data_IF_458625502595
#
_entry.id   IF_458625502595
#
_cell.length_a   1.000
_cell.length_b   1.000
_cell.length_c   1.000
_cell.angle_alpha   90.00
_cell.angle_beta   90.00
_cell.angle_gamma   90.00
#
_symmetry.space_group_name_H-M   'P 1'
#
loop_
_entity.id
_entity.type
_entity.pdbx_description
1 polymer ?
#
# COMPACT_ATOMS: atom_id res chain seq x y z
N UNK A 1 -14.82 -4.49 -43.35
CA UNK A 1 -14.20 -3.44 -44.03
C UNK A 1 -12.61 -3.47 -44.09
N UNK A 2 -12.13 -3.21 -44.82
CA UNK A 2 -10.51 -2.91 -45.60
C UNK A 2 -10.05 -2.65 -44.38
N UNK A 3 -10.68 -1.32 -43.40
CA UNK A 3 -10.15 -1.19 -42.45
C UNK A 3 -9.80 -1.62 -40.95
N UNK A 4 -10.63 -2.42 -40.76
CA UNK A 4 -11.36 -3.73 -39.92
C UNK A 4 -10.17 -4.99 -40.27
N UNK A 5 -9.61 -5.58 -41.34
CA UNK A 5 -8.90 -6.40 -41.17
C UNK A 5 -7.58 -5.85 -41.31
N UNK A 6 -6.94 -4.64 -41.74
CA UNK A 6 -6.20 -4.35 -41.25
C UNK A 6 -5.47 -4.07 -39.86
N UNK A 7 -6.20 -3.51 -39.20
CA UNK A 7 -6.48 -3.57 -37.64
C UNK A 7 -6.02 -4.81 -36.82
N UNK A 8 -6.79 -6.01 -37.32
CA UNK A 8 -7.02 -7.04 -36.96
C UNK A 8 -5.55 -8.19 -37.30
N UNK A 9 -5.12 -7.77 -38.73
CA UNK A 9 -3.56 -8.24 -39.14
C UNK A 9 -2.89 -7.26 -38.36
N UNK A 10 -2.86 -6.56 -38.01
CA UNK A 10 -1.81 -5.59 -36.81
C UNK A 10 -2.03 -6.49 -35.73
N UNK A 11 -3.11 -6.62 -35.33
CA UNK A 11 -2.92 -6.75 -33.60
C UNK A 11 -2.76 -8.37 -33.56
N UNK A 12 -2.76 -9.04 -34.67
CA UNK A 12 -2.35 -10.47 -34.84
C UNK A 12 -0.87 -11.04 -34.80
N UNK A 13 0.25 -9.50 -35.15
CA UNK A 13 1.46 -9.74 -34.99
C UNK A 13 1.86 -10.27 -33.57
N UNK A 14 3.18 -10.74 -33.11
CA UNK A 14 3.68 -10.53 -31.83
C UNK A 14 3.90 -9.66 -30.61
N UNK A 15 3.99 -8.35 -31.81
CA UNK A 15 3.82 -7.35 -30.72
C UNK A 15 2.23 -6.45 -30.02
N UNK A 16 1.01 -7.22 -30.44
CA UNK A 16 0.05 -7.25 -30.00
C UNK A 16 -0.34 -5.51 -30.16
N UNK A 17 0.14 -4.96 -31.01
CA UNK A 17 0.14 -3.53 -31.19
C UNK A 17 -0.05 -2.60 -32.24
N UNK A 18 -1.20 -1.89 -32.58
CA UNK A 18 -1.18 -1.02 -33.95
C UNK A 18 -1.02 0.16 -33.47
N UNK A 19 -0.39 0.93 -34.69
CA UNK A 19 -0.13 2.35 -34.73
C UNK A 19 -1.27 2.71 -35.62
N UNK A 20 -2.08 4.01 -35.40
CA UNK A 20 -3.07 4.48 -36.11
C UNK A 20 -2.31 5.46 -36.82
N UNK A 21 -1.88 6.23 -37.85
CA UNK A 21 -1.82 7.56 -38.13
C UNK A 21 -3.05 8.18 -38.64
N UNK A 22 -3.33 9.10 -38.32
CA UNK A 22 -4.39 10.43 -38.42
C UNK A 22 -3.87 11.54 -39.12
N UNK A 23 -4.23 11.89 -40.14
CA UNK A 23 -3.67 13.00 -40.64
C UNK A 23 -4.69 14.37 -40.33
N UNK A 24 -3.80 15.38 -39.65
CA UNK A 24 -4.19 16.57 -39.26
C UNK A 24 -4.31 17.62 -40.35
N UNK A 25 -5.41 18.14 -40.09
CA UNK A 25 -5.89 19.54 -41.05
C UNK A 25 -4.93 20.50 -40.47
N UNK A 26 -4.65 21.52 -40.80
CA UNK A 26 -3.90 22.67 -40.23
C UNK A 26 -4.74 23.71 -39.86
N UNK A 27 -6.61 23.56 -39.77
CA UNK A 27 -7.08 24.43 -39.66
C UNK A 27 -7.48 23.91 -37.88
N UNK A 28 -7.43 22.30 -37.29
CA UNK A 28 -7.99 21.88 -36.70
C UNK A 28 -6.79 21.91 -35.23
N UNK A 29 -5.09 22.28 -35.67
CA UNK A 29 -4.29 22.07 -35.21
C UNK A 29 -4.51 23.24 -33.52
N UNK A 30 -5.48 24.58 -33.91
CA UNK A 30 -5.27 25.74 -33.01
C UNK A 30 -6.82 25.47 -32.10
N UNK A 31 -7.44 24.59 -32.37
CA UNK A 31 -8.19 24.34 -31.58
C UNK A 31 -8.59 23.80 -29.83
N UNK A 32 -7.84 22.79 -30.28
CA UNK A 32 -7.18 21.67 -29.03
C UNK A 32 -5.98 21.73 -28.66
N UNK A 33 -6.37 22.50 -27.25
CA UNK A 33 -5.35 22.94 -26.37
C UNK A 33 -5.07 22.47 -25.52
N UNK A 34 -5.18 20.82 -25.52
CA UNK A 34 -4.70 19.78 -24.74
C UNK A 34 -3.04 19.67 -24.90
N UNK A 35 -2.21 20.41 -23.94
CA UNK A 35 -0.78 20.39 -24.64
C UNK A 35 -0.17 18.77 -24.12
N UNK A 36 -0.86 17.63 -23.87
CA UNK A 36 -0.53 16.08 -24.10
C UNK A 36 -0.64 15.64 -25.25
N UNK A 37 -1.23 16.36 -26.45
CA UNK A 37 -1.14 16.01 -27.85
C UNK A 37 0.03 16.09 -28.89
N UNK A 38 0.63 17.06 -28.70
CA UNK A 38 1.65 18.06 -29.31
C UNK A 38 3.49 16.56 -29.12
N UNK A 39 3.36 15.75 -28.47
CA UNK A 39 4.39 15.10 -28.66
C UNK A 39 4.38 13.78 -29.36
N UNK A 40 3.38 13.39 -30.27
CA UNK A 40 3.13 12.67 -31.15
C UNK A 40 2.92 12.79 -32.23
N UNK A 41 3.09 14.14 -32.89
CA UNK A 41 2.93 14.41 -34.36
C UNK A 41 3.90 14.14 -35.42
N UNK A 42 3.96 13.31 -36.28
CA UNK A 42 4.87 12.58 -37.42
C UNK A 42 4.73 13.77 -38.60
N UNK A 43 5.82 14.44 -39.36
CA UNK A 43 5.69 14.95 -40.49
C UNK A 43 6.08 13.73 -41.62
N UNK A 44 5.06 13.63 -42.53
CA UNK A 44 5.37 12.06 -43.56
C UNK A 44 4.69 12.95 -45.14
N UNK A 45 5.81 12.91 -45.89
CA UNK A 45 5.51 13.42 -46.94
C UNK A 45 5.02 14.99 -46.45
N UNK A 46 5.39 15.37 -45.94
CA UNK A 46 5.16 17.15 -46.17
C UNK A 46 3.69 16.81 -45.44
N UNK A 47 2.94 16.21 -44.56
CA UNK A 47 2.37 15.95 -44.13
C UNK A 47 2.16 16.05 -42.19
N UNK A 48 1.31 16.88 -41.84
CA UNK A 48 1.14 15.94 -40.53
C UNK A 48 0.20 15.18 -40.22
N UNK A 49 1.14 14.21 -39.06
CA UNK A 49 0.31 13.20 -38.77
C UNK A 49 0.31 12.97 -37.20
N UNK A 50 -0.56 12.84 -36.20
CA UNK A 50 -0.86 12.59 -34.69
C UNK A 50 -0.78 10.66 -35.05
N UNK A 51 -0.13 10.25 -34.27
CA UNK A 51 0.49 8.87 -33.55
C UNK A 51 0.04 8.52 -32.80
N UNK A 52 -1.76 7.86 -33.09
CA UNK A 52 -2.24 6.90 -32.12
C UNK A 52 -1.98 5.45 -32.12
N UNK A 53 -1.24 5.02 -30.23
CA UNK A 53 -0.97 3.90 -30.20
C UNK A 53 -2.09 2.91 -29.58
N UNK A 54 -2.25 1.80 -30.11
CA UNK A 54 -3.27 1.24 -29.13
C UNK A 54 -2.71 -0.85 -29.15
N UNK A 55 -2.43 -1.20 -28.35
CA UNK A 55 -2.59 -1.85 -27.21
C UNK A 55 -3.70 -3.03 -27.19
N UNK A 56 -3.30 -3.95 -27.58
CA UNK A 56 -4.28 -5.21 -27.18
C UNK A 56 -4.33 -6.09 -25.58
N UNK A 57 -2.94 -5.97 -25.33
CA UNK A 57 -2.64 -5.82 -23.91
C UNK A 57 -2.54 -4.56 -22.98
N UNK A 58 -2.75 -4.59 -21.52
CA UNK A 58 -3.15 -3.60 -20.52
C UNK A 58 -1.79 -2.89 -20.54
N UNK A 59 -1.68 -2.40 -21.65
CA UNK A 59 0.22 -1.78 -21.02
C UNK A 59 -0.24 0.39 -21.30
N UNK A 60 0.83 0.97 -20.49
CA UNK A 60 0.67 2.68 -20.87
C UNK A 60 1.21 3.06 -21.66
N UNK A 61 0.67 3.82 -22.10
CA UNK A 61 0.97 4.25 -23.71
C UNK A 61 2.37 5.61 -23.85
N UNK A 62 2.61 5.99 -22.46
CA UNK A 62 3.83 6.75 -22.91
C UNK A 62 4.71 5.68 -21.99
N UNK A 63 5.09 4.95 -21.24
CA UNK A 63 6.09 4.19 -20.64
C UNK A 63 6.48 2.96 -20.91
N UNK A 64 5.37 2.24 -21.89
CA UNK A 64 5.39 0.85 -22.15
C UNK A 64 4.91 -0.29 -20.83
N UNK A 65 4.88 0.45 -20.11
CA UNK A 65 4.54 -0.53 -18.56
C UNK A 65 3.40 -1.59 -19.10
N UNK A 66 3.47 -2.89 -19.05
CA UNK A 66 2.34 -3.24 -18.83
C UNK A 66 1.84 -4.26 -17.00
N UNK A 67 0.48 -3.87 -17.48
CA UNK A 67 -0.64 -4.19 -16.66
C UNK A 67 -1.12 -5.46 -16.42
N UNK A 68 -1.24 -6.58 -15.36
CA UNK A 68 -2.36 -7.71 -15.28
C UNK A 68 -3.81 -7.25 -15.50
N UNK A 69 -4.69 -8.34 -16.60
CA UNK A 69 -6.10 -7.97 -16.79
C UNK A 69 -6.69 -7.40 -15.50
N UNK A 70 -7.27 -6.81 -15.49
CA UNK A 70 -8.65 -6.61 -14.02
C UNK A 70 -9.38 -8.23 -13.74
N UNK A 71 -8.90 -8.09 -12.40
CA UNK A 71 -9.55 -8.78 -11.81
C UNK A 71 -10.11 -9.11 -10.61
N UNK A 72 -11.26 -8.95 -10.27
CA UNK A 72 -11.18 -8.97 -8.72
C UNK A 72 -10.15 -9.35 -7.38
N UNK A 73 -9.67 -10.27 -7.72
CA UNK A 73 -8.61 -10.65 -6.91
C UNK A 73 -7.35 -9.61 -6.79
N UNK A 74 -7.31 -8.55 -7.83
CA UNK A 74 -6.22 -7.47 -7.97
C UNK A 74 -6.43 -6.31 -6.84
N UNK A 75 -7.60 -6.75 -7.09
CA UNK A 75 -8.36 -5.21 -5.51
C UNK A 75 -8.89 -5.71 -4.23
N UNK A 76 -8.39 -6.78 -4.02
CA UNK A 76 -8.31 -7.21 -2.90
C UNK A 76 -6.84 -7.53 -2.01
N UNK A 77 -6.82 -6.60 -0.67
CA UNK A 77 -5.48 -7.08 0.26
C UNK A 77 -5.26 -8.03 0.43
N UNK A 78 -6.08 -9.29 0.57
CA UNK A 78 -6.38 -10.48 1.13
C UNK A 78 -5.60 -11.34 -0.04
N UNK A 79 -5.33 -10.70 -1.22
CA UNK A 79 -4.64 -11.38 -2.31
C UNK A 79 -3.63 -11.32 -2.36
N UNK A 80 -2.56 -12.34 -1.91
CA UNK A 80 -0.86 -11.92 -3.31
C UNK A 80 -0.90 -11.15 -3.76
N UNK A 81 -2.25 -11.10 -5.15
CA UNK A 81 -1.96 -10.39 -6.66
C UNK A 81 -2.09 -9.16 -6.58
N UNK A 82 -3.31 -8.50 -5.53
CA UNK A 82 -3.10 -6.98 -5.40
C UNK A 82 -3.01 -6.92 -3.78
N UNK A 83 -2.41 -7.64 -2.76
CA UNK A 83 -1.60 -7.04 -1.66
C UNK A 83 -0.10 -6.01 -2.14
N UNK A 84 -0.09 -5.06 -1.11
CA UNK A 84 1.13 -4.40 -1.21
C UNK A 84 2.51 -5.47 -0.48
N UNK A 85 3.54 -5.79 -1.51
CA UNK A 85 4.66 -6.18 -1.80
C UNK A 85 4.85 -6.30 -0.26
N UNK A 86 5.41 -5.26 0.32
CA UNK A 86 6.39 -4.98 1.99
C UNK A 86 5.22 -5.02 2.85
N UNK A 87 4.04 -5.04 2.72
CA UNK A 87 2.85 -5.46 4.35
C UNK A 87 2.17 -6.27 4.06
N UNK A 88 2.06 -7.35 3.24
CA UNK A 88 1.28 -8.36 2.50
C UNK A 88 -0.22 -8.15 2.50
N UNK A 89 -0.86 -6.98 2.32
CA UNK A 89 -1.85 -6.03 2.93
C UNK A 89 -2.19 -5.73 4.14
N UNK A 90 -1.39 -5.79 5.09
CA UNK A 90 -1.66 -5.03 6.46
C UNK A 90 -1.76 -3.54 6.58
N UNK A 91 -1.05 -3.13 5.65
CA UNK A 91 -0.69 -0.88 5.55
C UNK A 91 0.00 -1.00 6.53
N UNK A 92 0.21 -1.73 7.65
CA UNK A 92 1.13 -1.62 8.58
C UNK A 92 2.04 -2.41 8.64
N UNK A 93 3.82 -1.91 9.11
CA UNK A 93 4.79 -3.32 9.77
C UNK A 93 5.47 -3.04 10.82
N UNK A 94 5.60 -4.43 11.43
CA UNK A 94 5.79 -4.45 12.26
C UNK A 94 7.41 -3.74 12.26
N UNK A 95 7.98 -2.72 13.80
CA UNK A 95 9.29 -2.76 13.52
C UNK A 95 9.61 -2.86 14.84
N UNK A 96 10.93 -2.40 15.27
CA UNK A 96 11.30 -2.63 16.81
C UNK A 96 11.59 -1.23 16.79
N UNK A 97 10.58 -0.61 17.88
CA UNK A 97 9.88 0.56 18.47
C UNK A 97 11.22 1.09 19.53
N UNK A 98 12.26 1.91 19.30
CA UNK A 98 13.29 2.47 20.00
C UNK A 98 13.08 3.15 21.16
N UNK A 99 11.68 3.78 21.14
CA UNK A 99 11.15 4.38 22.67
C UNK A 99 10.73 3.30 23.37
N UNK A 100 10.69 2.10 22.91
CA UNK A 100 9.84 1.16 23.98
C UNK A 100 11.76 -0.46 24.74
N UNK A 101 12.06 -0.18 23.18
CA UNK A 101 13.15 -0.21 24.10
C UNK A 101 14.44 0.40 24.59
N UNK A 102 14.45 1.64 24.47
CA UNK A 102 15.01 2.90 25.39
C UNK A 102 14.42 3.79 25.67
N UNK A 103 12.63 3.60 26.98
CA UNK A 103 12.24 4.17 27.64
C UNK A 103 12.53 5.41 28.56
N UNK A 104 13.61 5.64 28.79
CA UNK A 104 14.59 6.56 29.52
C UNK A 104 15.96 6.47 28.67
N UNK A 105 15.89 7.41 27.96
CA UNK A 105 17.10 8.23 27.27
C UNK A 105 18.32 8.66 28.64
N UNK A 106 17.64 9.04 29.82
CA UNK A 106 18.65 9.65 30.62
C UNK A 106 19.50 8.74 31.47
N UNK A 107 19.09 7.48 31.57
CA UNK A 107 19.76 6.44 31.79
C UNK A 107 21.52 6.20 30.82
N UNK A 108 22.38 5.91 31.55
CA UNK A 108 23.34 5.13 31.03
C UNK A 108 23.03 3.78 30.39
N UNK A 109 23.81 3.28 29.45
CA UNK A 109 24.06 1.96 28.84
C UNK A 109 24.28 0.75 30.14
N UNK A 110 25.82 1.56 31.31
CA UNK A 110 25.66 0.73 32.18
C UNK A 110 24.82 0.60 33.27
N UNK A 111 23.58 1.73 33.54
CA UNK A 111 22.24 1.53 33.99
C UNK A 111 20.85 0.78 33.16
N UNK A 112 21.38 0.42 32.57
CA UNK A 112 20.43 -0.40 31.54
C UNK A 112 19.29 0.27 30.87
N UNK A 113 19.65 1.53 30.17
CA UNK A 113 18.82 2.23 29.14
C UNK A 113 17.97 1.11 28.12
N UNK A 114 19.25 0.01 27.97
CA UNK A 114 18.65 -1.05 27.19
C UNK A 114 18.17 -1.90 27.89
N UNK A 115 16.08 -1.14 27.61
CA UNK A 115 15.58 -2.31 28.30
C UNK A 115 15.46 -3.84 28.42
N UNK A 116 15.21 -4.24 26.72
CA UNK A 116 15.38 -5.75 26.59
C UNK A 116 16.39 -6.21 27.16
N UNK A 117 17.47 -6.14 27.45
CA UNK A 117 19.11 -6.45 28.07
C UNK A 117 19.23 -6.44 29.63
N UNK A 118 17.90 -5.93 30.32
CA UNK A 118 17.70 -6.02 31.64
C UNK A 118 16.95 -7.21 32.10
N UNK A 119 16.59 -7.92 30.87
CA UNK A 119 16.03 -9.12 31.64
C UNK A 119 17.41 -10.55 32.03
N UNK A 120 16.95 -11.17 32.98
CA UNK A 120 18.49 -12.03 33.49
C UNK A 120 18.22 -12.77 32.45
N UNK A 121 17.63 -13.53 31.43
CA UNK A 121 17.86 -14.35 30.62
C UNK A 121 18.47 -13.64 29.45
N UNK A 122 18.87 -11.97 29.16
CA UNK A 122 19.94 -11.15 28.19
C UNK A 122 20.42 -10.34 28.41
N UNK A 123 20.61 -10.49 29.62
CA UNK A 123 21.60 -9.48 30.69
C UNK A 123 22.65 -9.78 29.59
N UNK A 124 23.94 -10.56 29.81
CA UNK A 124 24.77 -11.25 28.52
C UNK A 124 25.20 -10.34 27.64
N UNK A 125 24.04 -9.87 26.89
CA UNK A 125 24.26 -8.80 25.85
C UNK A 125 24.54 -7.33 26.16
N UNK A 126 24.44 -6.91 27.23
CA UNK A 126 24.75 -5.92 27.85
C UNK A 126 25.79 -6.31 28.41
N UNK A 127 26.06 -7.09 29.01
CA UNK A 127 27.49 -7.30 29.83
C UNK A 127 28.65 -7.23 28.31
N UNK A 128 28.58 -8.20 27.63
CA UNK A 128 29.57 -8.24 25.95
C UNK A 128 29.70 -6.60 25.69
N UNK A 129 28.53 -5.68 25.51
CA UNK A 129 28.43 -4.64 25.02
C UNK A 129 29.42 -3.96 25.89
N UNK A 130 29.31 -3.88 27.24
CA UNK A 130 30.44 -3.51 28.25
C UNK A 130 31.75 -3.74 28.35
N UNK A 131 32.46 -4.89 27.73
CA UNK A 131 33.15 -5.32 27.71
C UNK A 131 33.88 -4.77 26.00
N UNK A 132 33.12 -4.43 25.47
CA UNK A 132 33.61 -4.19 24.12
C UNK A 132 33.91 -2.90 23.75
N UNK A 133 33.20 -1.91 24.95
CA UNK A 133 33.24 -0.84 25.08
C UNK A 133 34.48 0.34 25.23
N UNK A 134 35.58 -0.29 25.51
CA UNK A 134 36.92 0.39 25.78
C UNK A 134 37.40 -0.13 24.00
N UNK A 135 37.29 -1.20 23.64
CA UNK A 135 38.21 -1.05 22.45
C UNK A 135 37.53 -0.06 21.29
N UNK A 136 36.39 0.00 21.45
CA UNK A 136 35.31 0.91 20.45
C UNK A 136 34.84 2.43 20.71
N UNK A 137 35.80 2.92 21.55
CA UNK A 137 35.80 4.37 22.34
C UNK A 137 34.18 4.49 22.64
N UNK A 138 33.49 3.41 22.84
CA UNK A 138 31.60 3.53 23.44
C UNK A 138 31.45 4.26 24.77
N UNK A 139 31.13 5.95 25.17
CA UNK A 139 30.86 5.87 26.26
C UNK A 139 29.87 5.55 27.41
N UNK A 140 29.96 4.43 27.95
CA UNK A 140 28.95 3.63 28.56
C UNK A 140 28.67 4.31 29.83
N UNK A 141 29.13 5.38 30.16
CA UNK A 141 28.82 6.04 31.78
C UNK A 141 28.37 7.39 31.33
N UNK A 142 27.43 7.37 29.79
CA UNK A 142 26.91 9.00 29.83
C UNK A 142 25.49 8.99 29.33
N UNK A 143 24.41 9.32 29.59
CA UNK A 143 23.22 9.41 29.37
C UNK A 143 23.18 9.09 27.66
N UNK A 144 21.97 8.09 27.58
CA UNK A 144 21.99 7.50 25.91
C UNK A 144 21.75 8.21 25.23
N UNK A 145 20.89 9.31 25.23
CA UNK A 145 20.80 10.22 24.40
C UNK A 145 21.82 11.80 23.97
N UNK A 146 22.89 11.20 24.79
CA UNK A 146 24.26 12.09 24.10
C UNK A 146 25.11 11.27 23.42
N UNK A 147 24.81 10.14 22.97
CA UNK A 147 25.74 9.30 22.34
C UNK A 147 25.79 9.90 20.84
N UNK A 148 26.91 9.82 20.43
CA UNK A 148 27.04 10.14 18.96
C UNK A 148 26.28 9.17 17.75
N UNK A 149 26.24 9.25 17.00
CA UNK A 149 25.64 8.57 15.48
C UNK A 149 26.73 7.39 15.39
N UNK A 150 27.99 7.40 16.12
CA UNK A 150 28.82 6.29 15.70
C UNK A 150 28.69 5.66 16.52
N UNK A 151 28.09 5.76 17.81
CA UNK A 151 28.12 4.92 19.13
C UNK A 151 26.40 3.83 18.92
N UNK A 152 25.53 5.07 18.21
CA UNK A 152 24.42 4.24 18.01
C UNK A 152 24.46 3.41 17.03
N UNK A 153 25.24 3.43 16.08
CA UNK A 153 25.67 2.58 15.24
C UNK A 153 25.91 1.59 15.69
N UNK A 154 27.09 1.03 16.81
CA UNK A 154 27.55 0.14 17.04
C UNK A 154 26.76 -0.59 18.22
N UNK A 155 25.28 -0.13 18.63
CA UNK A 155 24.98 -0.63 19.64
C UNK A 155 23.84 -1.02 18.71
N UNK A 156 22.95 -0.62 17.51
CA UNK A 156 21.98 -1.49 16.74
C UNK A 156 22.84 -2.06 15.52
N UNK A 157 23.86 -2.17 14.76
CA UNK A 157 24.22 -3.27 13.43
C UNK A 157 25.63 -4.19 14.67
N UNK A 158 25.70 -3.98 15.71
CA UNK A 158 26.93 -4.68 16.04
C UNK A 158 28.35 -4.42 15.44
N UNK A 159 29.28 -5.34 16.32
CA UNK A 159 30.81 -5.80 15.83
C UNK A 159 31.07 -6.95 14.94
N UNK A 160 30.58 -7.06 13.71
CA UNK A 160 31.13 -8.31 12.90
C UNK A 160 32.59 -8.98 13.42
N UNK A 161 33.56 -8.40 14.09
CA UNK A 161 34.65 -8.87 14.40
C UNK A 161 34.83 -9.86 15.32
N UNK A 162 34.01 -9.26 16.30
CA UNK A 162 33.84 -9.44 17.83
C UNK A 162 32.25 -10.64 18.04
N UNK A 163 31.80 -10.59 16.33
CA UNK A 163 30.83 -11.52 16.32
C UNK A 163 29.18 -11.00 17.54
N UNK A 164 29.82 -9.79 17.86
CA UNK A 164 28.64 -9.06 18.44
C UNK A 164 27.55 -8.53 17.67
N UNK A 165 26.11 -9.15 17.54
CA UNK A 165 25.31 -8.56 16.86
C UNK A 165 24.56 -7.30 17.20
N UNK A 166 24.66 -6.84 18.36
CA UNK A 166 24.00 -5.47 18.45
C UNK A 166 22.26 -5.75 18.61
N UNK A 167 21.47 -4.47 18.43
CA UNK A 167 20.56 -4.83 18.67
C UNK A 167 19.95 -5.48 17.30
N UNK A 168 20.05 -5.20 16.55
CA UNK A 168 19.77 -6.02 15.44
C UNK A 168 19.96 -7.43 15.26
N UNK A 169 21.06 -8.30 15.43
CA UNK A 169 21.28 -9.51 15.84
C UNK A 169 20.08 -9.91 16.39
N UNK A 170 20.47 -9.73 18.19
CA UNK A 170 19.67 -9.63 18.86
C UNK A 170 18.16 -10.06 18.59
N UNK A 171 17.48 -9.04 17.46
CA UNK A 171 16.12 -9.19 18.04
C UNK A 171 15.85 -9.85 16.05
N UNK A 172 16.89 -10.19 15.32
CA UNK A 172 16.82 -11.65 14.10
C UNK A 172 17.04 -12.73 14.84
N UNK A 173 17.82 -12.66 16.14
CA UNK A 173 17.79 -14.06 16.97
C UNK A 173 16.60 -14.58 17.12
N UNK A 174 16.02 -13.79 17.83
CA UNK A 174 14.62 -14.29 18.53
C UNK A 174 13.53 -14.27 17.59
N UNK A 175 13.42 -13.24 16.31
CA UNK A 175 12.58 -13.65 15.26
C UNK A 175 12.80 -14.85 14.86
N UNK A 176 13.49 -15.42 14.48
CA UNK A 176 14.11 -16.74 13.59
C UNK A 176 13.47 -18.10 15.13
N UNK A 177 12.92 -17.82 16.36
CA UNK A 177 12.70 -18.14 17.75
C UNK A 177 11.36 -17.85 17.85
N UNK A 178 10.67 -17.03 16.92
CA UNK A 178 9.38 -16.73 17.43
C UNK A 178 8.32 -17.78 17.31
N UNK A 179 8.38 -19.21 17.33
CA UNK A 179 7.95 -20.44 17.45
C UNK A 179 7.56 -20.90 18.78
N UNK A 180 8.60 -20.25 19.54
CA UNK A 180 8.61 -20.26 21.24
C UNK A 180 7.57 -19.07 21.82
N UNK A 181 6.20 -19.53 22.53
CA UNK A 181 5.24 -19.07 22.54
C UNK A 181 5.74 -17.97 23.89
N UNK A 182 6.76 -18.09 25.00
CA UNK A 182 7.51 -16.69 25.59
C UNK A 182 8.32 -15.94 24.83
N UNK A 183 9.22 -16.30 23.48
CA UNK A 183 10.25 -15.16 22.74
C UNK A 183 9.11 -14.30 22.11
N UNK A 184 7.72 -15.07 21.13
CA UNK A 184 7.01 -14.12 20.88
C UNK A 184 6.29 -13.11 21.63
N UNK A 185 5.67 -13.34 22.94
CA UNK A 185 5.50 -12.53 24.09
C UNK A 185 6.67 -11.72 24.33
N UNK A 186 8.01 -11.96 24.45
CA UNK A 186 8.91 -10.90 25.22
C UNK A 186 8.97 -9.78 23.85
N UNK A 187 9.05 -10.21 22.69
CA UNK A 187 9.43 -9.13 21.23
C UNK A 187 8.32 -8.89 20.82
N UNK A 188 6.61 -8.98 21.21
CA UNK A 188 5.45 -8.09 21.42
C UNK A 188 5.98 -6.69 22.17
N UNK A 189 6.62 -6.61 23.11
CA UNK A 189 7.02 -5.68 24.33
C UNK A 189 7.63 -4.80 23.58
N UNK A 190 8.21 -5.22 22.51
CA UNK A 190 9.34 -4.01 22.04
C UNK A 190 9.27 -3.74 20.42
N UNK A 191 8.09 -3.94 20.16
CA UNK A 191 7.56 -3.76 18.67
C UNK A 191 6.14 -3.33 18.97
N UNK A 192 6.19 -2.00 17.67
CA UNK A 192 5.06 -1.10 17.19
C UNK A 192 4.79 -1.28 16.10
N UNK A 193 3.66 -0.84 15.40
CA UNK A 193 3.25 -0.56 14.32
C UNK A 193 3.38 0.53 13.81
N UNK A 194 4.00 0.67 12.37
CA UNK A 194 4.18 1.62 11.79
C UNK A 194 3.87 1.30 10.89
N UNK A 195 2.83 2.66 10.21
CA UNK A 195 2.59 2.73 8.87
C UNK A 195 3.31 2.55 7.90
N UNK A 196 3.03 1.44 6.62
CA UNK A 196 3.57 1.03 5.71
C UNK A 196 4.38 2.47 5.04
N UNK A 197 5.72 1.98 4.68
CA UNK A 197 7.02 3.08 3.71
C UNK A 197 6.46 3.03 2.21
N UNK A 198 5.77 2.06 1.54
CA UNK A 198 5.75 1.39 0.58
C UNK A 198 4.27 2.06 -0.16
N UNK A 199 3.22 1.18 0.64
CA UNK A 199 1.36 1.57 0.29
C UNK A 199 1.32 2.93 1.30
N UNK A 200 1.68 3.33 1.70
CA UNK A 200 1.48 4.65 3.00
C UNK A 200 -0.28 4.63 3.36
N UNK A 201 0.17 2.64 3.58
CA UNK A 201 -1.45 2.33 4.46
C UNK A 201 -2.26 1.89 3.35
N UNK A 202 -2.65 1.77 2.15
CA UNK A 202 -3.30 1.37 1.28
C UNK A 202 -3.58 0.40 1.21
N UNK A 203 -2.66 -0.80 1.36
CA UNK A 203 -2.21 -2.10 1.73
C UNK A 203 -2.22 -2.75 0.33
N UNK A 204 -2.88 -2.14 -0.95
CA UNK A 204 -2.33 -2.39 -2.12
C UNK A 204 -1.21 -2.27 -2.64
N UNK A 205 -1.18 -2.89 -3.84
CA UNK A 205 -0.01 -2.50 -4.96
C UNK A 205 -0.41 -1.74 -6.09
N UNK A 206 0.87 -1.56 -6.71
CA UNK A 206 0.49 -0.17 -7.80
C UNK A 206 -0.08 -0.54 -8.90
N UNK A 207 -0.44 -1.94 -9.27
CA UNK A 207 -1.64 -2.23 -10.40
C UNK A 207 -2.59 -2.17 -10.06
N UNK A 208 -3.00 -2.61 -8.93
CA UNK A 208 -4.14 -2.13 -8.29
C UNK A 208 -4.72 -0.92 -8.12
N UNK A 209 -4.09 -0.45 -7.72
CA UNK A 209 -3.93 1.57 -7.42
C UNK A 209 -3.87 2.19 -8.71
N UNK A 210 -3.27 1.65 -10.02
CA UNK A 210 -3.58 2.05 -11.48
C UNK A 210 -5.42 2.23 -11.91
N UNK A 211 -5.93 1.34 -11.52
CA UNK A 211 -7.38 1.58 -12.01
C UNK A 211 -7.88 2.35 -11.13
N UNK A 212 -8.94 3.23 -12.19
CA UNK A 212 -9.52 4.67 -11.47
C UNK A 212 -11.09 4.04 -11.98
N UNK A 213 -12.16 5.04 -11.37
CA UNK A 213 -13.78 5.08 -11.11
C UNK A 213 -13.62 6.42 -10.97
N UNK A 214 -14.25 6.83 -12.10
CA UNK A 214 -14.40 8.54 -12.02
C UNK A 214 -13.38 9.42 -11.38
N UNK A 215 -12.16 9.08 -11.81
CA UNK A 215 -11.00 9.60 -11.59
C UNK A 215 -10.80 9.23 -10.64
N UNK A 216 -11.06 8.53 -9.47
CA UNK A 216 -10.51 7.82 -7.95
C UNK A 216 -10.35 6.72 -7.99
N UNK A 217 -9.01 6.11 -7.57
CA UNK A 217 -8.92 4.35 -7.33
C UNK A 217 -9.63 3.77 -6.06
N UNK A 218 -9.09 2.79 -5.68
CA UNK A 218 -9.96 2.27 -4.56
C UNK A 218 -9.85 2.42 -3.25
N UNK A 219 -8.26 2.85 -3.22
CA UNK A 219 -7.83 3.40 -2.13
C UNK A 219 -8.44 5.13 -1.54
N UNK A 220 -8.35 5.55 -2.74
CA UNK A 220 -9.05 7.23 -2.43
C UNK A 220 -10.70 6.85 -1.95
N UNK A 221 -10.96 6.11 -2.62
CA UNK A 221 -12.52 5.79 -2.57
C UNK A 221 -12.70 5.32 -1.07
N UNK A 222 -12.08 4.39 -0.88
CA UNK A 222 -12.20 3.78 0.69
C UNK A 222 -11.85 5.13 1.70
N UNK A 223 -10.86 5.95 1.53
CA UNK A 223 -10.08 7.04 2.60
C UNK A 223 -11.45 8.14 2.48
N UNK A 224 -12.30 7.92 1.79
CA UNK A 224 -13.75 8.90 1.99
C UNK A 224 -14.89 8.43 2.66
N UNK A 225 -15.50 9.30 3.79
CA UNK A 225 -16.26 9.09 4.34
C UNK A 225 -17.79 8.58 3.62
N UNK A 226 -18.51 7.40 4.21
CA UNK A 226 -19.09 6.35 3.49
C UNK A 226 -20.32 7.50 3.12
N UNK A 227 -20.69 8.52 3.65
CA UNK A 227 -21.91 9.70 3.13
C UNK A 227 -21.19 10.12 1.66
N UNK A 228 -19.92 10.45 1.67
CA UNK A 228 -19.40 11.17 0.29
C UNK A 228 -19.09 10.08 -0.52
N UNK A 229 -18.73 8.44 -0.18
CA UNK A 229 -18.88 7.85 -1.10
C UNK A 229 -20.19 7.15 -1.75
N UNK A 230 -20.96 7.16 -1.03
CA UNK A 230 -22.81 7.05 -1.39
C UNK A 230 -22.81 8.39 -2.69
N UNK A 231 -22.54 9.85 -2.42
CA UNK A 231 -22.85 10.89 -3.34
C UNK A 231 -22.03 10.50 -4.29
N UNK A 232 -20.82 9.93 -4.38
CA UNK A 232 -20.01 9.95 -5.46
C UNK A 232 -20.60 8.76 -6.51
N UNK A 233 -21.26 7.78 -6.07
CA UNK A 233 -21.91 6.80 -7.03
C UNK A 233 -22.76 6.76 -7.48
N UNK A 234 -23.48 7.89 -6.80
CA UNK A 234 -24.87 8.42 -6.97
C UNK A 234 -24.73 9.86 -8.10
N UNK A 235 -23.43 10.37 -8.31
CA UNK A 235 -22.81 11.43 -9.41
C UNK A 235 -22.11 10.82 -10.24
N UNK A 236 -21.66 9.65 -10.32
CA UNK A 236 -20.97 8.90 -11.38
C UNK A 236 -21.76 8.65 -12.54
N UNK A 237 -20.77 9.63 -13.33
CA UNK A 237 -21.38 9.74 -15.29
C UNK A 237 -20.60 8.29 -15.58
N UNK A 238 -21.65 7.55 -16.15
CA UNK A 238 -21.32 6.22 -16.56
C UNK A 238 -21.86 6.50 -18.57
N UNK A 239 -21.05 5.88 -19.40
CA UNK A 239 -21.97 5.73 -20.75
C UNK A 239 -23.19 4.51 -20.09
N UNK A 240 -24.07 4.32 -21.34
CA UNK A 240 -25.06 3.54 -21.41
C UNK A 240 -24.98 2.24 -21.27
N UNK A 241 -23.57 1.71 -22.00
CA UNK A 241 -22.73 0.06 -21.91
C UNK A 241 -22.47 0.11 -20.53
N UNK A 242 -21.47 0.90 -19.88
CA UNK A 242 -20.86 1.07 -18.65
C UNK A 242 -22.35 0.51 -17.37
N UNK A 243 -23.30 1.38 -17.96
CA UNK A 243 -24.32 1.78 -16.83
C UNK A 243 -25.06 -0.03 -16.87
N UNK A 244 -25.30 -0.43 -18.10
CA UNK A 244 -25.51 -1.60 -18.34
C UNK A 244 -24.81 -3.03 -17.77
N UNK A 245 -23.90 -2.95 -18.10
CA UNK A 245 -23.16 -3.91 -17.61
C UNK A 245 -22.67 -3.83 -15.88
N UNK A 246 -22.66 -2.76 -15.54
CA UNK A 246 -22.42 -2.47 -14.23
C UNK A 246 -23.48 -2.28 -13.15
N UNK A 247 -24.95 -2.50 -13.37
CA UNK A 247 -25.98 -2.61 -12.71
C UNK A 247 -26.16 -2.80 -11.55
N UNK A 248 -26.34 -4.13 -11.72
CA UNK A 248 -25.86 -5.26 -10.79
C UNK A 248 -25.52 -4.70 -9.61
N UNK A 249 -23.89 -4.66 -10.03
CA UNK A 249 -22.99 -4.82 -8.96
C UNK A 249 -22.91 -3.38 -8.24
N UNK A 250 -23.30 -2.17 -9.07
CA UNK A 250 -23.52 -0.47 -8.19
C UNK A 250 -24.74 -0.34 -7.69
N UNK A 251 -25.96 -0.92 -7.92
CA UNK A 251 -27.52 -1.81 -7.06
C UNK A 251 -26.97 -2.27 -5.48
N UNK A 252 -25.59 -3.03 -5.60
CA UNK A 252 -25.43 -3.94 -4.85
C UNK A 252 -24.58 -3.08 -3.80
N UNK A 253 -23.52 -2.36 -4.46
CA UNK A 253 -22.49 -1.16 -3.45
C UNK A 253 -23.34 -0.03 -2.88
N UNK A 254 -24.15 0.51 -3.45
CA UNK A 254 -24.94 1.26 -3.00
C UNK A 254 -26.06 0.88 -1.88
N UNK A 255 -26.62 -0.15 -2.35
CA UNK A 255 -27.43 -0.50 -0.83
C UNK A 255 -26.53 -1.02 0.20
N UNK A 256 -25.50 -1.90 0.12
CA UNK A 256 -24.67 -1.75 1.08
C UNK A 256 -24.32 -0.46 1.93
N UNK A 257 -23.70 0.92 1.27
CA UNK A 257 -23.41 1.72 1.69
C UNK A 257 -24.67 2.65 2.38
N UNK A 258 -25.50 2.74 1.90
CA UNK A 258 -26.91 2.88 2.14
C UNK A 258 -27.42 2.58 3.97
N UNK A 259 -26.93 0.91 3.95
CA UNK A 259 -27.23 0.30 5.01
C UNK A 259 -26.38 1.14 6.09
N UNK A 260 -24.88 0.91 5.94
CA UNK A 260 -23.90 1.17 6.60
C UNK A 260 -24.15 2.69 7.43
N UNK A 261 -25.21 3.98 6.69
CA UNK A 261 -25.26 5.34 6.72
C UNK A 261 -26.50 4.81 7.62
N UNK A 262 -27.06 4.31 7.15
CA UNK A 262 -28.62 4.31 8.20
C UNK A 262 -28.59 3.48 9.49
N UNK A 263 -27.77 2.98 9.86
CA UNK A 263 -27.50 2.48 11.35
C UNK A 263 -26.09 3.81 11.85
N UNK A 264 -26.23 4.90 11.01
CA UNK A 264 -25.67 5.83 11.76
C UNK A 264 -23.85 5.66 11.76
N UNK A 265 -23.07 5.13 10.53
CA UNK A 265 -21.85 4.55 10.49
C UNK A 265 -21.64 5.49 9.25
N UNK A 266 -22.25 6.65 9.11
CA UNK A 266 -22.00 7.26 7.44
C UNK A 266 -20.66 8.33 7.78
N UNK A 267 -19.77 8.58 9.10
CA UNK A 267 -19.02 9.19 9.40
C UNK A 267 -17.49 8.21 9.08
N UNK A 268 -17.69 6.99 9.11
CA UNK A 268 -16.93 6.09 9.06
C UNK A 268 -16.47 5.83 7.60
N UNK A 269 -14.90 5.83 7.24
CA UNK A 269 -14.12 5.41 6.30
C UNK A 269 -13.83 3.91 5.97
N UNK A 270 -13.83 3.34 4.88
CA UNK A 270 -13.86 1.86 4.19
C UNK A 270 -12.67 1.21 4.46
N UNK A 271 -11.61 1.95 5.01
CA UNK A 271 -10.27 1.77 4.95
C UNK A 271 -9.75 1.40 6.76
N UNK A 272 -11.04 2.06 7.33
CA UNK A 272 -10.63 1.67 8.65
C UNK A 272 -10.65 0.29 9.21
N UNK A 273 -9.68 -0.10 9.97
CA UNK A 273 -9.68 -1.59 10.68
C UNK A 273 -10.61 -1.94 11.83
N UNK A 274 -11.13 -2.77 11.87
CA UNK A 274 -11.83 -3.17 12.96
C UNK A 274 -11.56 -3.59 14.64
N UNK A 275 -10.39 -3.28 14.56
CA UNK A 275 -9.53 -3.22 16.35
C UNK A 275 -9.65 -1.63 16.36
N UNK A 276 -9.79 -0.63 15.52
CA UNK A 276 -9.78 0.73 15.82
C UNK A 276 -11.35 1.26 16.09
N UNK A 277 -12.82 0.35 15.75
CA UNK A 277 -14.21 0.77 15.99
C UNK A 277 -14.02 0.33 17.42
N UNK A 278 -15.23 1.03 17.88
CA UNK A 278 -15.33 0.90 19.28
C UNK A 278 -16.75 0.26 19.48
N UNK A 279 -16.97 -0.74 20.47
CA UNK A 279 -17.99 -1.88 20.18
C UNK A 279 -18.88 -1.84 19.90
N UNK A 280 -19.60 -0.62 20.12
CA UNK A 280 -21.17 0.09 19.16
C UNK A 280 -20.88 -0.11 17.88
N UNK A 281 -19.77 0.41 17.27
CA UNK A 281 -19.55 0.86 16.10
C UNK A 281 -19.39 -0.70 15.10
N UNK A 282 -18.35 -1.38 15.95
CA UNK A 282 -18.58 -2.87 15.73
C UNK A 282 -19.63 -3.52 15.39
N UNK A 283 -20.85 -3.42 16.55
CA UNK A 283 -21.85 -4.30 16.81
C UNK A 283 -22.53 -3.40 15.26
N UNK A 284 -22.81 -2.48 14.82
CA UNK A 284 -23.76 -2.14 13.79
C UNK A 284 -22.80 -2.46 12.60
N UNK A 285 -21.83 -2.77 12.12
CA UNK A 285 -21.09 -3.08 11.26
C UNK A 285 -21.20 -4.33 11.03
N UNK A 286 -21.51 -5.58 11.72
CA UNK A 286 -21.67 -6.95 12.29
C UNK A 286 -23.60 -6.84 11.67
N UNK A 287 -24.24 -6.47 12.14
CA UNK A 287 -25.63 -6.11 11.75
C UNK A 287 -25.96 -6.16 10.28
N UNK A 288 -25.16 -5.08 9.98
CA UNK A 288 -25.53 -4.67 8.29
C UNK A 288 -24.87 -5.98 7.37
N UNK A 289 -23.82 -6.43 7.84
CA UNK A 289 -23.51 -7.59 7.21
C UNK A 289 -24.29 -9.03 7.57
N UNK A 290 -25.17 -9.27 8.46
CA UNK A 290 -26.40 -10.18 8.94
C UNK A 290 -27.58 -10.09 7.68
N UNK A 291 -27.79 -8.33 7.84
CA UNK A 291 -29.58 -8.18 6.86
C UNK A 291 -28.84 -8.15 5.93
N UNK A 292 -27.90 -7.60 5.59
CA UNK A 292 -27.30 -7.49 3.73
C UNK A 292 -26.94 -8.67 3.32
N UNK A 293 -26.87 -9.71 3.65
CA UNK A 293 -27.11 -11.31 3.60
C UNK A 293 -28.59 -11.84 3.33
N UNK A 294 -29.64 -11.23 4.26
CA UNK A 294 -30.49 -11.57 4.18
C UNK A 294 -31.50 -11.23 2.71
N UNK A 295 -30.93 -10.17 2.84
CA UNK A 295 -31.65 -9.43 1.27
C UNK A 295 -31.81 -10.14 -0.04
N UNK A 296 -30.13 -10.92 -0.03
CA UNK A 296 -30.11 -11.84 -1.57
C UNK A 296 -30.53 -13.08 -1.44
N UNK A 297 -31.20 -13.45 -0.22
CA UNK A 297 -32.19 -14.99 -0.15
C UNK A 297 -33.45 -14.54 -0.80
N UNK A 298 -34.08 -13.36 -0.75
CA UNK A 298 -35.55 -13.15 -0.77
C UNK A 298 -35.89 -12.63 -2.27
N UNK A 299 -35.46 -12.86 -2.59
CA UNK A 299 -36.01 -12.61 -4.12
C UNK A 299 -35.31 -14.16 -4.92
#
# INVERSE_FOLDING_TARGET
TRFQDSLETAFAQPAEMCVVLVEQDASEASQRSDEKNLENIRVIDGRSWCEQRYSASYQCKSCGREFSAPQPRLYSFNSPLGACPTCEGFGNVIHNDMELIVPDESKTIRDGAIAPWNSPAYEHERHELLALAEDYDLPVDVPFRELKQSHLKIIHEGIREREFGGLNGFFAWLEKRKYKMHLRVFLSRWRSYRQCTHCHGDRLNAEALATSIGGLNIAEICQMKIRYVIAFFDKLDLSEWQFNVGKLILEQVRGRLYYLDKVGLGYLTLDRTLRTLSGGESQRVSLTTALGSSLVNML
#
